data_IF_221415817452
#
_entry.id   IF_221415817452
#
_cell.length_a   1.000
_cell.length_b   1.000
_cell.length_c   1.000
_cell.angle_alpha   90.00
_cell.angle_beta   90.00
_cell.angle_gamma   90.00
#
_symmetry.space_group_name_H-M   'P 1'
#
loop_
_entity.id
_entity.type
_entity.pdbx_description
1 polymer ?
#
# COMPACT_ATOMS: atom_id res chain seq x y z
N UNK A 1 24.72 21.22 1.41
CA UNK A 1 24.44 22.42 2.85
C UNK A 1 22.44 21.86 3.15
N UNK A 2 22.15 20.99 3.95
CA UNK A 2 21.29 20.36 4.08
C UNK A 2 20.42 21.35 5.59
N UNK A 3 19.44 21.82 4.94
CA UNK A 3 18.89 22.14 5.75
C UNK A 3 18.52 21.35 7.31
N UNK A 4 18.35 22.05 8.30
CA UNK A 4 18.46 21.98 9.75
C UNK A 4 16.67 22.05 9.96
N UNK A 5 16.22 21.55 9.59
CA UNK A 5 14.51 21.52 9.37
C UNK A 5 14.12 20.31 9.49
N UNK A 6 13.73 19.66 11.22
CA UNK A 6 13.71 18.35 11.55
C UNK A 6 12.35 17.79 10.20
N UNK A 7 12.06 16.45 9.83
CA UNK A 7 11.28 15.79 9.37
C UNK A 7 10.05 16.02 9.96
N UNK A 8 8.82 17.28 9.55
CA UNK A 8 7.93 17.78 10.34
C UNK A 8 6.57 16.52 9.71
N UNK A 9 7.12 15.62 8.94
CA UNK A 9 6.23 14.35 8.22
C UNK A 9 5.32 13.66 9.41
N UNK A 10 6.13 13.70 10.85
CA UNK A 10 5.43 12.80 11.29
C UNK A 10 3.97 13.52 11.72
N UNK A 11 4.09 14.90 12.11
CA UNK A 11 2.96 15.41 12.31
C UNK A 11 1.61 15.54 11.29
N UNK A 12 1.78 15.05 9.86
CA UNK A 12 0.94 14.28 9.38
C UNK A 12 0.21 12.77 9.75
N UNK A 13 1.14 12.38 10.64
CA UNK A 13 0.38 10.86 10.98
C UNK A 13 -0.37 11.15 12.55
N UNK A 14 0.10 12.23 13.56
CA UNK A 14 -1.24 12.76 14.34
C UNK A 14 -2.01 13.81 13.67
N UNK A 15 -1.66 14.66 12.51
CA UNK A 15 -3.45 14.80 12.11
C UNK A 15 -4.10 14.28 11.20
N UNK A 16 -3.34 12.67 10.92
CA UNK A 16 -4.39 11.88 10.24
C UNK A 16 -5.31 10.79 11.63
N UNK A 17 -4.57 11.15 12.90
CA UNK A 17 -5.25 10.32 13.97
C UNK A 17 -6.25 11.18 14.96
N UNK A 18 -6.99 12.63 14.23
CA UNK A 18 -7.43 13.58 14.90
C UNK A 18 -8.91 13.04 14.15
N UNK A 19 -9.53 12.57 13.15
CA UNK A 19 -10.28 11.72 12.38
C UNK A 19 -10.63 10.65 12.49
N UNK A 20 -9.70 9.60 12.91
CA UNK A 20 -10.07 8.29 13.54
C UNK A 20 -10.58 8.57 15.38
N UNK A 21 -10.23 9.63 15.70
CA UNK A 21 -10.47 9.90 17.45
C UNK A 21 -12.41 10.50 17.53
N UNK A 22 -12.31 11.52 16.23
CA UNK A 22 -13.24 12.59 16.43
C UNK A 22 -14.52 11.37 15.51
N UNK A 23 -14.71 11.01 14.05
CA UNK A 23 -15.31 10.69 13.37
C UNK A 23 -15.93 9.57 14.02
N UNK A 24 -15.68 8.88 14.91
CA UNK A 24 -16.08 7.22 15.51
C UNK A 24 -16.04 6.60 14.09
N UNK A 25 -15.65 6.81 13.15
CA UNK A 25 -15.45 5.41 11.89
C UNK A 25 -15.70 4.16 12.60
N UNK A 26 -15.21 4.42 13.56
CA UNK A 26 -15.02 2.23 14.36
C UNK A 26 -15.97 1.66 14.14
N UNK A 27 -17.43 2.32 15.04
CA UNK A 27 -18.25 2.35 15.77
C UNK A 27 -19.48 1.95 14.68
N UNK A 28 -19.40 2.18 13.53
CA UNK A 28 -20.58 2.38 12.34
C UNK A 28 -19.83 1.74 11.39
N UNK A 29 -20.69 1.02 10.52
CA UNK A 29 -19.86 0.31 9.11
C UNK A 29 -20.48 1.54 8.32
N UNK A 30 -21.86 1.98 8.01
CA UNK A 30 -22.29 2.62 7.45
C UNK A 30 -21.67 4.09 7.32
N UNK A 31 -20.86 4.64 8.29
CA UNK A 31 -19.69 5.72 8.41
C UNK A 31 -18.39 5.28 7.69
N UNK A 32 -18.05 3.70 8.17
CA UNK A 32 -16.71 3.32 7.50
C UNK A 32 -16.85 3.40 5.60
N UNK A 33 -18.21 2.64 5.42
CA UNK A 33 -18.11 2.57 3.81
C UNK A 33 -18.34 3.92 3.71
N UNK A 34 -18.91 4.96 3.74
CA UNK A 34 -19.42 6.17 3.54
C UNK A 34 -18.18 6.80 3.16
N UNK A 35 -16.95 7.15 4.19
CA UNK A 35 -15.85 6.91 4.06
C UNK A 35 -15.02 6.78 2.84
N UNK A 36 -14.62 5.68 2.41
CA UNK A 36 -14.29 5.26 1.22
C UNK A 36 -14.89 4.65 0.03
N UNK A 37 -16.53 5.26 0.26
CA UNK A 37 -16.93 5.80 -1.08
C UNK A 37 -16.59 6.81 -1.92
N UNK A 38 -17.02 8.18 -0.54
CA UNK A 38 -15.91 9.44 -0.72
C UNK A 38 -14.86 9.31 -1.19
N UNK A 39 -13.49 8.82 -0.33
CA UNK A 39 -12.39 8.64 -0.97
C UNK A 39 -12.43 8.05 -2.60
N UNK A 40 -13.05 6.53 -2.94
CA UNK A 40 -13.33 6.37 -4.27
C UNK A 40 -13.71 7.94 -5.12
N UNK A 41 -14.50 8.57 -4.67
CA UNK A 41 -14.36 9.31 -5.29
C UNK A 41 -13.73 10.57 -6.10
N UNK A 42 -13.19 10.79 -4.25
CA UNK A 42 -12.11 11.75 -4.68
C UNK A 42 -10.59 11.78 -5.46
N UNK A 43 -10.17 10.38 -5.76
CA UNK A 43 -9.08 9.66 -5.81
C UNK A 43 -9.47 9.40 -7.80
N UNK A 44 -10.73 9.10 -7.86
CA UNK A 44 -11.34 8.75 -9.68
C UNK A 44 -11.15 10.51 -9.78
N UNK A 45 -11.90 11.35 -9.25
CA UNK A 45 -11.37 12.97 -9.66
C UNK A 45 -10.06 13.66 -9.93
N UNK A 46 -8.66 13.09 -8.87
CA UNK A 46 -7.33 13.05 -8.88
C UNK A 46 -7.17 12.32 -10.17
N UNK A 47 -7.46 11.53 -10.94
CA UNK A 47 -6.61 10.35 -11.75
C UNK A 47 -7.39 11.66 -13.17
N UNK A 48 -8.26 11.59 -12.66
CA UNK A 48 -8.99 12.42 -14.17
C UNK A 48 -8.33 13.73 -14.58
N UNK A 49 -8.36 14.63 -12.85
CA UNK A 49 -7.36 15.68 -13.18
C UNK A 49 -6.29 15.42 -13.41
N UNK A 50 -5.66 14.39 -13.22
CA UNK A 50 -3.52 14.49 -13.87
C UNK A 50 -3.85 13.93 -14.93
N UNK A 51 -4.81 13.27 -15.33
CA UNK A 51 -4.93 12.78 -16.78
C UNK A 51 -5.28 14.42 -17.53
N UNK A 52 -5.96 14.94 -17.57
CA UNK A 52 -6.26 16.44 -18.06
C UNK A 52 -4.96 17.38 -18.15
N UNK A 53 -4.19 17.34 -16.89
CA UNK A 53 -2.87 18.21 -16.56
C UNK A 53 -1.75 17.73 -17.55
N UNK A 54 -1.66 16.63 -17.85
CA UNK A 54 -0.63 15.46 -18.54
C UNK A 54 -1.32 15.90 -19.62
N UNK A 55 -2.45 15.51 -20.24
CA UNK A 55 -2.76 16.04 -21.89
C UNK A 55 -2.36 17.60 -22.21
N UNK A 56 -2.30 18.07 -21.16
CA UNK A 56 -1.77 19.74 -21.97
C UNK A 56 -0.07 20.27 -21.63
N UNK A 57 0.20 18.82 -21.66
CA UNK A 57 1.77 18.46 -21.67
C UNK A 57 2.51 19.35 -20.12
N UNK A 58 1.76 19.49 -19.22
CA UNK A 58 2.48 19.99 -18.00
C UNK A 58 2.42 18.49 -16.89
N UNK A 59 3.14 18.60 -15.85
CA UNK A 59 2.83 17.51 -14.70
C UNK A 59 3.08 18.31 -13.74
N UNK A 60 2.77 17.70 -12.84
CA UNK A 60 3.29 18.01 -11.02
C UNK A 60 4.69 17.28 -10.45
N UNK A 61 4.64 16.47 -11.15
CA UNK A 61 6.05 15.80 -10.76
C UNK A 61 7.32 15.44 -11.71
N UNK A 62 8.23 15.77 -12.10
CA UNK A 62 9.76 15.87 -12.86
C UNK A 62 9.81 15.06 -13.57
N UNK A 63 9.26 13.32 -13.52
CA UNK A 63 8.95 12.33 -14.28
C UNK A 63 7.91 12.33 -15.23
N UNK A 64 6.86 13.06 -14.75
CA UNK A 64 5.45 12.94 -15.51
C UNK A 64 5.28 12.23 -14.64
N UNK A 65 5.20 11.51 -13.71
CA UNK A 65 4.37 10.39 -12.96
C UNK A 65 3.18 11.13 -12.28
N UNK A 66 2.38 10.53 -11.98
CA UNK A 66 1.12 11.05 -11.84
C UNK A 66 1.32 10.71 -9.98
N UNK A 67 0.95 11.54 -9.36
CA UNK A 67 0.84 11.71 -7.67
C UNK A 67 -0.75 12.44 -6.97
N UNK A 68 -1.47 12.56 -7.63
CA UNK A 68 -2.97 12.72 -7.47
C UNK A 68 -3.23 13.74 -6.24
N UNK A 69 -1.83 15.02 -6.12
CA UNK A 69 -2.05 15.67 -4.69
C UNK A 69 -1.74 15.44 -3.51
N UNK A 70 -1.24 14.04 -3.36
CA UNK A 70 -0.30 13.29 -2.25
C UNK A 70 1.03 13.63 -2.38
N UNK A 71 2.02 14.32 -3.08
CA UNK A 71 3.11 14.47 -3.07
C UNK A 71 4.49 13.68 -3.08
N UNK A 72 3.59 12.18 -3.39
CA UNK A 72 4.57 10.93 -3.63
C UNK A 72 4.05 10.31 -4.88
N UNK A 73 4.57 9.55 -5.75
CA UNK A 73 3.85 9.03 -6.73
C UNK A 73 3.36 7.32 -6.31
N UNK A 74 4.52 7.10 -5.40
CA UNK A 74 4.13 5.69 -4.61
C UNK A 74 3.10 5.93 -3.55
N UNK A 75 2.92 6.50 -2.77
CA UNK A 75 1.84 6.74 -2.00
C UNK A 75 0.25 6.82 -2.99
N UNK A 76 0.25 7.54 -3.57
CA UNK A 76 -0.76 7.80 -4.26
C UNK A 76 -1.08 6.44 -5.43
N UNK A 77 -0.34 5.39 -6.06
CA UNK A 77 -0.21 4.67 -6.52
C UNK A 77 -0.73 3.46 -5.46
N UNK A 78 -0.47 3.05 -3.91
CA UNK A 78 -0.60 2.70 -2.97
C UNK A 78 -1.90 2.98 -2.14
N UNK A 79 -2.25 4.04 -2.56
CA UNK A 79 -4.17 4.88 -2.15
C UNK A 79 -4.79 4.20 -3.58
N UNK A 80 -4.05 4.08 -4.81
CA UNK A 80 -5.17 3.79 -5.60
C UNK A 80 -5.34 1.78 -5.18
N UNK A 81 -4.35 1.31 -5.34
CA UNK A 81 -4.62 -0.37 -4.49
C UNK A 81 -5.26 -0.74 -3.64
N UNK A 82 -5.21 0.23 -2.66
CA UNK A 82 -6.10 0.10 -1.54
C UNK A 82 -7.98 -0.01 -1.92
N UNK A 83 -8.15 1.25 -2.74
CA UNK A 83 -9.17 1.62 -3.40
C UNK A 83 -9.64 0.45 -4.16
N UNK A 84 -8.78 0.03 -5.18
CA UNK A 84 -8.87 -1.11 -5.67
C UNK A 84 -9.32 -2.15 -5.10
N UNK A 85 -9.16 -2.91 -4.34
CA UNK A 85 -8.74 -4.05 -3.46
C UNK A 85 -10.40 -3.38 -2.61
N UNK A 86 -10.87 -2.21 -2.21
CA UNK A 86 -11.99 -2.34 -1.83
C UNK A 86 -13.33 -2.66 -2.70
N UNK A 87 -12.94 -2.29 -4.25
CA UNK A 87 -13.50 -2.33 -5.02
C UNK A 87 -13.97 -3.65 -5.42
N UNK A 88 -12.91 -4.25 -5.43
CA UNK A 88 -12.63 -5.75 -6.25
C UNK A 88 -13.50 -6.98 -4.90
N UNK A 89 -12.87 -7.30 -3.43
CA UNK A 89 -13.17 -7.56 -2.69
C UNK A 89 -14.57 -7.05 -1.63
N UNK A 90 -14.81 -5.47 -1.72
CA UNK A 90 -15.83 -5.64 -0.28
C UNK A 90 -17.06 -4.75 -1.55
N UNK A 91 -16.53 -4.24 -2.36
CA UNK A 91 -17.99 -3.20 -3.14
C UNK A 91 -18.90 -3.93 -3.79
N UNK A 92 -20.58 -3.96 -3.92
CA UNK A 92 -20.91 -4.16 -5.07
C UNK A 92 -20.70 -3.92 -6.25
N UNK A 93 -20.89 -4.76 -7.39
CA UNK A 93 -20.79 -4.47 -8.60
C UNK A 93 -22.17 -3.82 -9.29
N UNK A 94 -21.12 -2.67 -9.90
CA UNK A 94 -21.77 -1.53 -10.29
C UNK A 94 -21.08 -1.28 -11.26
N UNK A 95 -22.09 -0.30 -12.52
CA UNK A 95 -21.11 -0.02 -13.17
C UNK A 95 -20.14 1.37 -13.26
N UNK A 96 -20.29 1.74 -12.49
CA UNK A 96 -19.47 3.32 -11.47
C UNK A 96 -18.29 2.21 -11.04
N UNK A 97 -18.44 1.14 -10.00
CA UNK A 97 -17.18 0.17 -9.53
C UNK A 97 -15.93 0.03 -10.82
N UNK A 98 -16.84 -0.76 -12.31
CA UNK A 98 -16.20 -1.02 -12.98
C UNK A 98 -15.00 -0.03 -13.49
N UNK A 99 -15.98 1.39 -14.09
CA UNK A 99 -15.19 2.74 -14.31
C UNK A 99 -14.62 3.28 -13.66
N UNK A 100 -14.65 3.08 -12.25
CA UNK A 100 -13.58 3.50 -11.00
C UNK A 100 -12.40 2.33 -11.08
N UNK A 101 -12.56 1.19 -10.84
CA UNK A 101 -11.75 0.09 -11.38
C UNK A 101 -10.33 0.38 -12.61
N UNK A 102 -11.19 0.69 -13.70
CA UNK A 102 -10.04 0.74 -14.88
C UNK A 102 -9.35 2.56 -14.77
N UNK A 103 -10.22 3.37 -14.47
CA UNK A 103 -9.90 4.98 -14.27
C UNK A 103 -8.08 3.97 -12.79
N UNK A 104 -8.67 3.60 -11.71
CA UNK A 104 -7.67 3.80 -10.54
C UNK A 104 -6.53 2.88 -11.37
N UNK A 105 -6.55 2.04 -12.43
CA UNK A 105 -5.49 1.09 -12.89
C UNK A 105 -4.79 1.84 -13.56
N UNK A 106 -5.42 2.94 -14.56
CA UNK A 106 -4.56 3.95 -15.69
C UNK A 106 -3.81 4.36 -14.17
N UNK A 107 -4.28 5.42 -13.47
CA UNK A 107 -3.56 5.98 -12.28
C UNK A 107 -2.20 5.35 -11.92
N UNK A 108 -2.37 3.93 -11.22
CA UNK A 108 -1.64 3.28 -10.78
C UNK A 108 -0.27 3.22 -11.43
N UNK A 109 -0.71 2.67 -12.74
CA UNK A 109 0.80 2.42 -14.17
C UNK A 109 1.16 3.87 -14.56
N UNK A 110 0.08 4.74 -14.39
CA UNK A 110 0.94 6.24 -14.49
C UNK A 110 2.06 7.09 -13.72
N UNK A 111 1.74 6.16 -12.23
CA UNK A 111 2.62 6.87 -11.02
C UNK A 111 4.43 6.15 -11.70
N UNK A 112 4.41 5.61 -12.52
CA UNK A 112 5.93 4.94 -12.89
C UNK A 112 7.06 4.34 -11.66
N UNK A 113 5.64 4.05 -10.33
CA UNK A 113 6.57 3.35 -9.38
C UNK A 113 6.13 1.48 -9.44
N UNK A 114 7.29 1.09 -9.36
CA UNK A 114 7.12 -0.23 -9.42
C UNK A 114 6.16 -1.31 -8.53
N UNK A 115 6.77 -0.56 -6.77
CA UNK A 115 6.00 -1.16 -5.90
C UNK A 115 4.79 -1.22 -6.29
N UNK A 116 3.44 -0.07 -6.18
CA UNK A 116 2.30 -0.08 -6.64
C UNK A 116 1.72 -1.28 -7.57
N UNK A 117 2.40 -1.26 -8.61
CA UNK A 117 2.55 -1.61 -10.43
C UNK A 117 2.17 -3.32 -9.43
N UNK A 118 3.14 -3.72 -8.82
CA UNK A 118 3.37 -4.79 -8.07
C UNK A 118 2.71 -5.49 -7.25
N UNK A 119 2.30 -4.73 -6.51
CA UNK A 119 0.57 -4.45 -5.52
C UNK A 119 -0.98 -4.96 -6.29
N UNK A 120 -0.95 -3.78 -7.58
CA UNK A 120 -2.00 -3.79 -8.23
C UNK A 120 -2.72 -5.10 -8.72
N UNK A 121 -0.92 -5.89 -9.74
CA UNK A 121 -1.48 -7.12 -10.32
C UNK A 121 -1.41 -8.52 -8.74
N UNK A 122 -0.70 -8.21 -7.88
CA UNK A 122 -0.83 -9.19 -6.65
C UNK A 122 -2.91 -8.89 -5.95
N UNK A 123 -3.17 -7.71 -6.33
CA UNK A 123 -4.44 -7.96 -6.05
C UNK A 123 -5.46 -8.36 -7.07
N UNK A 124 -4.38 -7.84 -8.37
CA UNK A 124 -5.67 -8.78 -9.55
C UNK A 124 -5.77 -9.84 -9.29
N UNK A 125 -4.72 -10.74 -9.20
CA UNK A 125 -4.64 -11.93 -9.32
C UNK A 125 -4.96 -12.71 -7.96
N UNK A 126 -5.18 -12.39 -6.82
CA UNK A 126 -5.57 -12.71 -6.09
C UNK A 126 -6.91 -12.81 -5.83
N UNK A 127 -7.91 -11.53 -6.22
CA UNK A 127 -8.93 -11.38 -6.79
C UNK A 127 -9.15 -12.96 -7.80
N UNK A 128 -8.91 -12.74 -8.87
CA UNK A 128 -9.13 -13.94 -9.72
C UNK A 128 -9.29 -15.50 -9.54
N UNK A 129 -8.12 -15.33 -8.68
CA UNK A 129 -7.64 -16.85 -8.05
C UNK A 129 -8.87 -17.41 -7.28
N UNK A 130 -9.61 -15.94 -6.62
CA UNK A 130 -10.66 -16.43 -5.33
C UNK A 130 -12.13 -16.66 -6.26
N UNK A 131 -11.77 -16.30 -7.06
CA UNK A 131 -13.43 -16.40 -8.11
C UNK A 131 -13.39 -17.49 -9.44
N UNK A 132 -11.66 -17.48 -9.64
CA UNK A 132 -11.88 -18.41 -10.86
C UNK A 132 -11.10 -19.56 -11.07
N UNK A 133 -10.46 -19.74 -9.79
CA UNK A 133 -9.18 -20.67 -9.55
C UNK A 133 -8.17 -20.76 -10.16
N UNK A 134 -7.98 -22.24 -10.83
CA UNK A 134 -6.72 -22.10 -11.89
C UNK A 134 -6.84 -21.55 -13.45
N UNK A 135 -8.22 -21.33 -13.43
CA UNK A 135 -8.62 -21.12 -15.02
C UNK A 135 -8.24 -19.50 -14.99
N UNK A 136 -8.16 -18.88 -13.97
CA UNK A 136 -7.38 -17.42 -14.07
C UNK A 136 -5.90 -17.75 -13.66
N UNK A 137 -5.10 -18.09 -13.36
CA UNK A 137 -4.14 -18.46 -13.24
C UNK A 137 -3.39 -18.59 -14.64
N UNK A 138 -4.17 -19.74 -15.31
CA UNK A 138 -3.47 -19.77 -16.93
C UNK A 138 -3.70 -18.34 -17.53
N UNK A 139 -4.81 -17.41 -17.37
CA UNK A 139 -4.88 -16.42 -18.10
C UNK A 139 -4.13 -15.50 -17.92
N UNK A 140 -3.69 -15.47 -16.39
CA UNK A 140 -2.60 -14.72 -16.04
C UNK A 140 -1.03 -14.70 -16.65
N UNK A 141 -0.82 -15.75 -16.88
CA UNK A 141 0.72 -16.71 -17.34
C UNK A 141 0.29 -16.22 -18.68
N UNK A 142 -0.49 -16.13 -19.35
CA UNK A 142 -0.64 -16.14 -20.86
C UNK A 142 -0.90 -15.06 -21.11
N UNK A 143 -1.09 -13.95 -20.00
CA UNK A 143 -1.08 -12.30 -20.13
C UNK A 143 0.69 -12.09 -20.28
N UNK A 144 1.23 -12.81 -19.02
CA UNK A 144 2.73 -12.24 -18.74
C UNK A 144 3.53 -12.72 -19.72
N UNK A 145 3.10 -13.66 -20.30
CA UNK A 145 3.92 -14.10 -21.80
C UNK A 145 3.94 -13.26 -22.98
N UNK A 146 2.72 -12.99 -23.08
CA UNK A 146 2.32 -12.02 -24.27
C UNK A 146 3.26 -10.82 -23.78
N UNK A 147 3.08 -10.31 -22.13
CA UNK A 147 3.82 -9.37 -22.16
C UNK A 147 5.22 -8.97 -22.24
N UNK A 148 5.92 -10.47 -21.62
CA UNK A 148 7.57 -10.30 -22.04
C UNK A 148 7.59 -10.25 -23.43
N UNK A 149 6.81 -10.60 -24.34
CA UNK A 149 7.39 -10.59 -26.16
C UNK A 149 7.29 -8.84 -26.40
N UNK A 150 5.98 -8.56 -25.59
CA UNK A 150 5.45 -7.27 -26.33
C UNK A 150 6.33 -5.93 -24.94
N UNK A 151 6.97 -6.18 -24.62
CA UNK A 151 7.66 -5.33 -23.34
C UNK A 151 7.55 -4.02 -23.73
N UNK A 152 8.66 -4.63 -24.84
CA UNK A 152 9.25 -3.28 -25.63
C UNK A 152 8.39 -2.08 -26.29
N UNK A 153 7.12 -2.77 -26.03
CA UNK A 153 5.69 -1.36 -26.98
C UNK A 153 5.29 -1.32 -25.82
N UNK A 154 5.02 -1.76 -24.83
CA UNK A 154 3.78 -1.27 -23.60
C UNK A 154 4.03 -0.52 -22.34
N UNK A 155 5.82 -0.89 -21.70
CA UNK A 155 6.78 -0.16 -20.81
C UNK A 155 7.02 1.18 -21.19
N UNK A 156 6.98 1.98 -19.92
CA UNK A 156 7.99 3.26 -20.39
C UNK A 156 9.29 2.97 -19.95
N UNK A 157 9.74 3.69 -20.55
CA UNK A 157 11.66 3.86 -20.61
C UNK A 157 11.71 3.65 -19.60
N UNK A 158 11.52 4.60 -18.73
CA UNK A 158 11.63 4.61 -17.24
C UNK A 158 11.03 3.36 -16.29
N UNK A 159 10.03 2.67 -16.46
CA UNK A 159 9.75 1.48 -15.66
C UNK A 159 10.48 0.71 -16.56
N UNK A 160 11.27 0.28 -17.41
CA UNK A 160 11.92 -0.37 -18.52
C UNK A 160 13.77 -0.62 -17.62
N UNK A 161 14.16 0.69 -17.43
CA UNK A 161 15.54 0.94 -17.27
C UNK A 161 15.86 0.02 -15.30
N UNK A 162 14.40 0.72 -14.77
CA UNK A 162 13.70 0.42 -13.28
C UNK A 162 13.98 -1.01 -13.05
N UNK A 163 13.44 -2.47 -14.07
CA UNK A 163 13.46 -3.50 -14.72
C UNK A 163 14.49 -3.91 -14.35
N UNK A 164 15.48 -3.68 -15.92
CA UNK A 164 16.70 -3.63 -15.98
C UNK A 164 17.98 -3.50 -15.21
N UNK A 165 17.83 -2.34 -14.01
CA UNK A 165 18.60 -2.02 -13.07
C UNK A 165 18.49 -3.43 -11.74
N UNK A 166 17.22 -3.60 -11.79
CA UNK A 166 16.68 -4.84 -10.48
C UNK A 166 17.43 -6.53 -11.15
N UNK A 167 17.48 -6.50 -12.85
CA UNK A 167 18.20 -7.54 -13.11
C UNK A 167 19.94 -7.48 -12.73
N UNK A 168 20.12 -6.41 -13.63
CA UNK A 168 21.69 -6.03 -12.94
C UNK A 168 22.25 -6.15 -11.35
N UNK A 169 21.39 -5.70 -10.87
CA UNK A 169 21.67 -6.30 -9.12
C UNK A 169 22.03 -7.78 -8.63
N UNK A 170 20.91 -8.16 -9.37
CA UNK A 170 20.58 -9.85 -9.23
C UNK A 170 21.86 -10.51 -9.73
N UNK A 171 22.46 -10.13 -11.30
CA UNK A 171 23.48 -11.16 -11.91
C UNK A 171 25.03 -10.03 -11.26
N UNK A 172 25.21 -9.21 -10.55
CA UNK A 172 26.34 -8.88 -10.02
C UNK A 172 26.77 -7.53 -10.90
N UNK A 173 26.40 -7.26 -11.88
CA UNK A 173 26.48 -6.22 -12.94
C UNK A 173 26.39 -4.78 -12.24
N UNK A 174 27.75 -3.86 -12.01
CA UNK A 174 27.44 -2.77 -11.31
C UNK A 174 27.02 -1.69 -12.78
N UNK A 175 26.11 -2.23 -13.66
CA UNK A 175 25.76 -1.54 -15.19
C UNK A 175 24.75 -0.48 -14.45
N UNK A 176 25.30 0.85 -14.29
CA UNK A 176 23.67 2.14 -14.30
C UNK A 176 22.94 1.50 -12.84
N UNK A 177 23.30 1.11 -12.07
CA UNK A 177 22.06 0.79 -11.07
C UNK A 177 21.57 2.33 -10.94
N UNK A 178 20.11 2.38 -11.09
CA UNK A 178 19.44 3.76 -10.61
C UNK A 178 19.60 4.01 -9.21
N UNK A 179 20.11 5.01 -9.06
CA UNK A 179 19.68 6.41 -7.90
C UNK A 179 18.95 5.57 -6.66
N UNK A 180 18.17 5.44 -6.91
CA UNK A 180 16.92 5.06 -5.64
C UNK A 180 17.18 3.41 -5.33
N UNK A 181 17.78 2.57 -6.42
CA UNK A 181 18.13 1.17 -5.49
C UNK A 181 19.84 0.98 -4.79
N UNK A 182 21.01 1.86 -5.42
CA UNK A 182 22.26 2.20 -4.76
C UNK A 182 22.64 2.48 -3.58
N UNK A 183 21.33 3.91 -3.33
CA UNK A 183 21.16 4.38 -2.15
C UNK A 183 20.72 3.24 -0.90
N UNK A 184 19.60 2.75 -1.31
CA UNK A 184 18.63 1.88 -0.53
C UNK A 184 19.49 0.54 0.05
N UNK A 185 20.64 0.21 -0.60
CA UNK A 185 21.66 -0.57 -0.65
C UNK A 185 22.61 -0.24 0.47
N UNK A 186 22.85 1.10 0.21
CA UNK A 186 23.88 1.43 1.10
C UNK A 186 23.34 1.72 2.54
N UNK A 187 22.40 2.19 2.43
CA UNK A 187 21.72 2.90 3.45
C UNK A 187 20.97 1.09 4.64
N UNK A 188 21.39 0.13 3.72
CA UNK A 188 21.07 -0.92 4.74
C UNK A 188 22.16 -1.71 5.09
N UNK A 189 23.59 -1.52 4.28
CA UNK A 189 24.75 -1.62 5.49
C UNK A 189 24.79 -0.74 6.03
N UNK A 190 24.66 0.30 6.08
CA UNK A 190 25.28 1.39 7.07
C UNK A 190 24.17 1.29 8.34
N UNK A 191 22.86 0.82 8.38
CA UNK A 191 22.31 0.32 9.09
C UNK A 191 22.74 -0.78 10.05
N UNK A 192 23.02 -1.73 9.53
CA UNK A 192 23.19 -3.63 9.62
C UNK A 192 24.92 -3.13 10.64
N UNK A 193 25.70 -2.10 10.22
CA UNK A 193 26.64 -1.75 10.99
C UNK A 193 26.81 -1.18 11.90
N UNK A 194 25.83 -0.36 11.97
CA UNK A 194 25.23 0.70 13.43
C UNK A 194 24.60 -0.41 14.51
N UNK A 195 23.88 -1.41 14.03
CA UNK A 195 23.41 -2.83 14.85
C UNK A 195 24.77 -3.26 15.46
N UNK A 196 25.75 -3.61 15.28
CA UNK A 196 27.10 -3.96 15.49
C UNK A 196 27.94 -3.35 17.18
N UNK A 197 27.56 -2.10 16.87
CA UNK A 197 27.74 -0.72 18.00
C UNK A 197 27.47 -0.47 19.22
N UNK A 198 25.88 -0.72 19.20
CA UNK A 198 25.10 -0.22 20.02
C UNK A 198 23.81 -0.70 20.42
N UNK A 199 24.01 -2.37 20.91
CA UNK A 199 22.78 -3.10 21.44
C UNK A 199 21.77 -2.78 21.99
N UNK A 200 22.16 -1.78 22.96
CA UNK A 200 21.26 -1.01 23.98
C UNK A 200 20.37 -0.19 23.68
N UNK A 201 20.97 1.13 22.79
CA UNK A 201 20.30 2.03 21.78
C UNK A 201 19.58 1.29 21.13
N UNK A 202 20.15 0.21 20.30
CA UNK A 202 18.63 -0.82 18.95
C UNK A 202 17.53 -0.82 19.82
N UNK A 203 17.41 -1.74 21.14
CA UNK A 203 16.66 -2.03 21.68
C UNK A 203 15.62 -0.91 22.06
N UNK A 204 16.05 0.13 22.56
CA UNK A 204 15.40 1.04 23.55
C UNK A 204 15.09 2.25 22.27
N UNK A 205 15.79 2.66 21.31
CA UNK A 205 15.62 4.46 21.57
C UNK A 205 16.49 4.81 20.30
N UNK A 206 16.89 3.53 19.13
CA UNK A 206 17.32 3.60 17.82
C UNK A 206 19.15 4.09 17.80
N UNK A 207 19.22 4.19 16.80
CA UNK A 207 20.64 4.86 16.59
C UNK A 207 20.99 5.96 15.78
N UNK A 208 20.14 6.71 15.48
CA UNK A 208 19.57 7.92 15.22
C UNK A 208 20.54 9.37 16.33
N UNK A 209 21.42 10.39 15.89
CA UNK A 209 21.74 11.38 16.32
C UNK A 209 20.59 12.36 16.13
N UNK A 210 19.53 12.23 15.41
CA UNK A 210 18.46 13.26 15.41
C UNK A 210 17.07 12.00 16.43
N UNK A 211 16.24 12.74 16.31
CA UNK A 211 14.68 12.62 16.95
C UNK A 211 13.78 11.62 15.90
N UNK A 212 14.42 11.62 14.63
CA UNK A 212 14.00 10.91 13.61
C UNK A 212 14.39 11.01 12.34
N UNK A 213 14.73 9.97 12.01
CA UNK A 213 15.72 9.26 10.51
C UNK A 213 15.20 9.13 9.55
N UNK A 214 14.74 10.18 8.69
CA UNK A 214 13.76 9.74 7.33
C UNK A 214 14.69 9.07 6.01
N UNK A 215 14.29 7.77 6.03
CA UNK A 215 14.68 6.82 5.22
C UNK A 215 13.75 6.10 4.40
N UNK A 216 14.55 5.95 3.10
CA UNK A 216 13.72 5.19 2.01
C UNK A 216 12.94 3.59 2.62
N UNK A 217 12.42 3.55 3.65
CA UNK A 217 11.94 2.44 4.16
C UNK A 217 11.43 2.29 5.53
N UNK A 218 9.96 2.49 5.71
CA UNK A 218 9.74 2.56 7.01
C UNK A 218 9.88 1.94 8.19
N UNK A 219 10.16 0.54 8.19
CA UNK A 219 11.00 -0.33 8.78
C UNK A 219 12.54 -0.23 9.39
N UNK A 220 13.46 0.39 8.36
CA UNK A 220 14.79 1.46 9.03
C UNK A 220 14.80 2.53 9.43
N UNK A 221 13.73 3.27 9.27
CA UNK A 221 13.49 4.92 9.58
C UNK A 221 13.02 4.35 10.91
N UNK A 222 11.91 3.45 11.39
CA UNK A 222 11.42 3.19 12.78
C UNK A 222 12.26 2.69 13.81
N UNK A 223 13.10 1.66 13.37
CA UNK A 223 13.94 1.00 13.67
C UNK A 223 15.11 2.14 14.68
N UNK A 224 15.60 2.77 13.56
CA UNK A 224 16.42 3.77 13.71
C UNK A 224 16.55 4.89 14.38
N UNK A 225 15.07 5.15 14.26
CA UNK A 225 14.48 6.48 15.31
C UNK A 225 13.75 6.23 16.50
N UNK A 226 13.20 4.85 16.52
CA UNK A 226 12.24 4.47 18.04
C UNK A 226 13.16 3.25 18.33
N UNK A 227 14.05 2.35 17.95
CA UNK A 227 14.58 1.64 18.45
C UNK A 227 13.53 0.15 18.33
N UNK A 228 13.50 -1.40 18.52
CA UNK A 228 12.90 -1.86 18.62
C UNK A 228 12.17 -2.42 18.89
N UNK A 229 11.59 -1.40 20.35
CA UNK A 229 10.57 -2.37 21.79
C UNK A 229 9.61 -1.33 20.81
N UNK A 230 9.67 0.07 20.45
CA UNK A 230 8.62 1.30 20.10
C UNK A 230 8.26 0.52 18.11
N UNK A 231 9.06 0.55 17.64
CA UNK A 231 8.80 -0.46 16.09
C UNK A 231 8.42 -1.54 16.02
N UNK A 232 8.57 -2.72 17.22
CA UNK A 232 8.42 -3.71 17.12
C UNK A 232 6.83 -4.11 17.93
N UNK A 233 6.31 -3.23 18.58
CA UNK A 233 5.34 -3.00 18.90
C UNK A 233 4.49 -2.60 17.27
N UNK A 234 4.58 -1.73 16.84
CA UNK A 234 3.76 -1.54 15.65
C UNK A 234 3.63 -2.29 14.60
N UNK A 235 4.40 -2.74 14.60
CA UNK A 235 4.87 -4.25 13.61
C UNK A 235 3.83 -5.08 14.52
N UNK A 236 3.78 -5.46 15.58
CA UNK A 236 3.32 -6.77 15.98
C UNK A 236 1.87 -6.36 16.32
N UNK A 237 1.39 -5.45 16.47
CA UNK A 237 0.10 -4.49 16.50
C UNK A 237 -0.80 -4.66 14.64
N UNK A 238 0.06 -4.46 13.88
CA UNK A 238 0.04 -4.74 12.52
C UNK A 238 -0.12 -6.19 11.93
N UNK A 239 0.67 -7.16 12.39
CA UNK A 239 0.86 -8.21 12.22
C UNK A 239 -0.66 -9.33 12.94
N UNK A 240 -1.12 -8.54 13.94
CA UNK A 240 -2.06 -9.08 14.55
C UNK A 240 -3.01 -9.03 14.39
N UNK A 241 -3.70 -7.63 13.87
CA UNK A 241 -4.38 -6.98 12.87
C UNK A 241 -4.69 -8.15 11.46
N UNK A 242 -3.75 -8.38 11.12
CA UNK A 242 -3.57 -8.89 10.24
C UNK A 242 -4.54 -10.76 10.10
N UNK A 243 -3.80 -11.38 11.44
CA UNK A 243 -4.19 -12.32 11.86
C UNK A 243 -4.99 -12.48 12.18
N UNK A 244 -5.61 -11.50 13.02
CA UNK A 244 -7.40 -11.48 13.29
C UNK A 244 -8.25 -11.28 12.68
N UNK A 245 -7.92 -10.49 11.03
CA UNK A 245 -8.52 -10.43 9.85
C UNK A 245 -8.66 -11.82 9.35
N UNK A 246 -7.32 -12.59 9.20
CA UNK A 246 -7.74 -14.25 8.45
C UNK A 246 -8.57 -15.00 9.46
N UNK A 247 -8.48 -15.02 10.78
CA UNK A 247 -9.65 -15.91 11.05
C UNK A 247 -11.13 -15.25 11.22
N UNK A 248 -11.05 -13.79 10.46
CA UNK A 248 -12.30 -13.43 10.68
C UNK A 248 -13.75 -14.46 9.51
N UNK A 249 -14.13 -15.20 9.52
CA UNK A 249 -15.02 -15.70 8.59
C UNK A 249 -15.78 -14.85 7.76
N UNK A 250 -15.81 -13.56 8.04
CA UNK A 250 -16.79 -12.27 7.32
C UNK A 250 -16.58 -12.24 5.94
N UNK A 251 -17.26 -11.70 4.69
CA UNK A 251 -16.75 -11.82 3.09
C UNK A 251 -16.03 -10.66 3.09
N UNK A 252 -16.21 -9.74 3.95
CA UNK A 252 -15.10 -8.40 4.79
C UNK A 252 -13.97 -8.60 4.64
N UNK A 253 -13.94 -9.90 5.38
CA UNK A 253 -12.20 -9.76 6.32
C UNK A 253 -11.11 -9.82 4.62
N UNK A 254 -11.44 -10.56 3.79
CA UNK A 254 -10.96 -10.33 3.02
C UNK A 254 -10.18 -8.91 2.08
N UNK A 255 -11.01 -8.22 2.12
CA UNK A 255 -10.76 -6.73 1.95
C UNK A 255 -9.66 -6.43 3.18
N UNK A 256 -9.90 -6.23 4.72
CA UNK A 256 -8.73 -6.42 5.78
C UNK A 256 -7.47 -6.70 5.67
N UNK A 257 -7.49 -7.74 5.50
CA UNK A 257 -6.52 -8.99 4.79
C UNK A 257 -5.63 -8.37 3.48
N UNK A 258 -6.02 -8.39 2.10
CA UNK A 258 -5.55 -7.87 1.42
C UNK A 258 -5.06 -5.87 1.69
N UNK A 259 -5.67 -5.49 2.33
CA UNK A 259 -5.26 -3.76 2.68
C UNK A 259 -4.16 -3.72 3.69
N UNK A 260 -4.33 -4.63 4.68
CA UNK A 260 -3.15 -4.93 6.13
C UNK A 260 -2.31 -5.38 5.18
N UNK A 261 -2.07 -6.42 4.53
CA UNK A 261 -1.00 -6.97 3.26
C UNK A 261 -0.23 -5.99 3.08
N UNK A 262 -1.02 -4.83 1.90
CA UNK A 262 -0.50 -3.79 1.33
C UNK A 262 0.17 -2.78 1.59
N UNK A 263 0.11 -2.75 2.97
CA UNK A 263 0.67 -1.85 3.73
C UNK A 263 1.79 -2.45 4.79
N UNK A 264 1.96 -3.83 5.04
CA UNK A 264 2.71 -4.61 5.73
C UNK A 264 4.05 -4.29 4.46
N UNK A 265 3.32 -4.96 3.27
CA UNK A 265 4.95 -4.66 2.13
C UNK A 265 5.21 -3.37 1.63
N UNK A 266 4.53 -2.43 1.76
CA UNK A 266 4.98 -0.83 1.78
C UNK A 266 5.70 -0.16 2.71
N UNK A 267 5.31 -0.88 4.20
CA UNK A 267 6.43 -0.58 4.98
C UNK A 267 7.82 -0.84 4.78
N UNK A 268 8.05 -2.08 4.90
CA UNK A 268 9.17 -2.53 4.20
C UNK A 268 10.17 -1.78 3.31
N UNK A 269 9.17 -1.09 2.18
CA UNK A 269 10.24 -0.35 1.11
C UNK A 269 10.37 0.51 0.94
N UNK A 270 9.00 1.44 1.75
CA UNK A 270 8.97 2.86 1.34
C UNK A 270 8.31 3.36 2.84
N UNK A 271 8.62 4.70 2.86
CA UNK A 271 8.28 5.68 4.03
C UNK A 271 7.11 6.20 3.85
N UNK A 272 5.99 5.92 3.62
CA UNK A 272 4.86 5.99 3.32
C UNK A 272 3.42 6.56 4.15
N UNK A 273 3.77 6.35 5.71
CA UNK A 273 3.00 6.73 6.48
C UNK A 273 3.40 7.98 6.78
N UNK A 274 4.67 8.59 6.64
CA UNK A 274 4.81 10.14 6.78
C UNK A 274 3.87 10.74 5.83
N UNK A 275 3.87 10.11 4.51
CA UNK A 275 2.57 10.95 3.56
C UNK A 275 0.97 11.07 4.15
N UNK A 276 0.33 12.26 3.76
CA UNK A 276 -0.73 12.26 4.25
C UNK A 276 -1.61 12.02 3.06
N UNK A 277 -2.14 10.93 3.39
CA UNK A 277 -3.72 10.24 4.00
C UNK A 277 -3.13 8.85 5.12
N UNK A 278 -1.75 8.37 4.58
CA UNK A 278 -1.85 7.09 4.76
C UNK A 278 -1.90 6.42 5.80
N UNK A 279 -1.14 6.87 6.71
CA UNK A 279 -1.31 6.56 8.29
C UNK A 279 -3.16 6.61 8.63
N UNK A 280 -3.83 7.33 7.87
CA UNK A 280 -5.39 7.30 8.54
C UNK A 280 -6.10 5.98 7.95
N UNK A 281 -5.34 5.24 6.56
CA UNK A 281 -6.04 4.76 5.90
C UNK A 281 -5.68 3.07 6.39
N UNK A 282 -4.34 3.29 7.02
CA UNK A 282 -3.55 1.96 7.58
C UNK A 282 -4.38 1.76 9.26
N UNK A 283 -4.54 2.57 9.87
CA UNK A 283 -5.16 2.41 10.94
C UNK A 283 -6.53 2.08 10.97
N UNK A 284 -7.63 2.97 10.05
CA UNK A 284 -9.28 2.73 9.59
C UNK A 284 -8.73 1.09 8.65
N UNK A 285 -7.93 0.44 8.35
CA UNK A 285 -8.00 -1.10 8.04
C UNK A 285 -7.14 -2.26 9.16
N UNK A 286 -5.97 -1.51 10.04
CA UNK A 286 -5.85 -2.51 11.42
C UNK A 286 -6.77 -2.56 12.11
N UNK A 287 -7.71 -1.34 12.38
CA UNK A 287 -8.83 -1.42 13.19
C UNK A 287 -10.12 -2.38 12.63
N UNK A 288 -10.19 -3.57 12.81
CA UNK A 288 -12.04 -4.55 12.25
C UNK A 288 -13.00 -3.36 12.92
N UNK A 289 -13.86 -2.86 12.32
CA UNK A 289 -15.29 -2.46 13.14
C UNK A 289 -15.80 -3.71 13.78
N UNK A 290 -15.84 -2.76 14.90
CA UNK A 290 -16.55 -3.40 16.17
C UNK A 290 -17.80 -4.55 16.04
N UNK A 291 -18.73 -4.04 14.38
CA UNK A 291 -20.14 -4.47 13.87
C UNK A 291 -19.79 -6.24 13.02
N UNK A 292 -18.22 -5.92 11.94
CA UNK A 292 -17.57 -7.48 11.93
C UNK A 292 -16.96 -7.99 12.88
N UNK A 293 -17.05 -7.64 13.83
CA UNK A 293 -15.98 -8.24 15.20
C UNK A 293 -16.99 -9.48 15.75
N UNK A 294 -18.44 -9.58 15.14
CA UNK A 294 -19.35 -10.70 16.02
C UNK A 294 -18.44 -11.88 15.52
N UNK A 295 -17.10 -12.42 16.36
CA UNK A 295 -16.68 -13.71 16.91
C UNK A 295 -18.16 -14.31 18.23
N UNK A 296 -19.09 -14.24 17.76
CA UNK A 296 -20.71 -14.34 19.02
C UNK A 296 -20.43 -15.94 18.07
N UNK A 297 -20.56 -16.91 19.01
CA UNK A 297 -21.28 -18.27 18.45
C UNK A 297 -22.68 -18.03 18.79
N UNK A 298 -23.47 -17.81 17.63
CA UNK A 298 -24.77 -17.67 18.00
C UNK A 298 -24.82 -19.07 18.07
N UNK A 299 -25.28 -20.25 18.84
CA UNK A 299 -25.97 -21.00 18.94
C UNK A 299 -27.46 -20.81 18.71
N UNK A 300 -28.13 -21.35 17.62
CA UNK A 300 -29.12 -21.36 17.24
C UNK A 300 -29.21 -21.79 16.06
N UNK A 301 -29.62 -23.11 15.65
CA UNK A 301 -30.70 -24.00 15.05
C UNK A 301 -29.77 -23.95 13.36
N UNK A 302 -29.46 -25.01 13.33
CA UNK A 302 -29.95 -26.04 12.09
C UNK A 302 -31.76 -26.02 11.71
N UNK A 303 -32.00 -24.62 10.93
CA UNK A 303 -33.29 -25.33 10.28
C UNK A 303 -32.83 -25.79 8.91
N UNK A 304 -32.81 -27.29 8.63
CA UNK A 304 -33.08 -28.24 7.95
C UNK A 304 -34.57 -27.38 7.14
N UNK A 305 -34.43 -28.04 5.88
CA UNK A 305 -35.50 -28.01 4.86
C UNK A 305 -35.97 -26.40 4.36
N UNK A 306 -36.40 -26.28 3.14
CA UNK A 306 -37.17 -26.67 2.49
C UNK A 306 -36.65 -26.25 1.61
N UNK A 307 -35.90 -27.12 0.37
CA UNK A 307 -36.22 -28.00 -0.89
C UNK A 307 -37.53 -27.05 -1.94
N UNK A 308 -37.03 -27.08 -3.20
CA UNK A 308 -36.92 -26.81 -4.80
C UNK A 308 -38.46 -25.60 -4.40
N UNK A 309 -38.22 -24.88 -5.66
CA UNK A 309 -38.08 -25.15 -7.11
C UNK A 309 -37.58 -24.08 -8.10
#
# INVERSE_FOLDING_TARGET
MFSQEGDWMYVNTLMCAIPLLLLRVRENLARFIFFFECCLLVLVLQVVGEFFIYFYGKSLWENKAFIGGLGNPSSFGILCDLLIAYLLFWRKKSFYSFFAFFLLCAGVVMTSSMLPVLLLTFITVAWGMLRSGVKFAILCLSVALLFMVFSDQILSDHLRYKLASMVGVIDGSQADSSASVSVRVKIHKEYLESLGRDVPGFLFYGFSERYYNGVDSQLITYLSSFGLLASGGFWFYAVLSFCRSIFNSSRASIFFVVGIFIFIIAFLFNRILDYYPMALFFFLICMLPSSLDLSSPRNGGIDKGIEKI
#
